data_IF_725477626079
#
_entry.id   IF_725477626079
#
_cell.length_a   1.000
_cell.length_b   1.000
_cell.length_c   1.000
_cell.angle_alpha   90.00
_cell.angle_beta   90.00
_cell.angle_gamma   90.00
#
_symmetry.space_group_name_H-M   'P 1'
#
loop_
_entity.id
_entity.type
_entity.pdbx_description
1 polymer ?
#
# COMPACT_ATOMS: atom_id res chain seq x y z
N UNK A 1 -21.41 5.52 1.13
CA UNK A 1 -21.15 4.35 0.78
C UNK A 1 -20.09 4.19 -0.36
N UNK A 2 -19.43 5.12 -1.18
CA UNK A 2 -18.62 5.09 -2.52
C UNK A 2 -18.13 5.51 -1.72
N UNK A 3 -17.08 5.85 -0.80
CA UNK A 3 -16.30 6.72 0.38
C UNK A 3 -15.23 5.48 0.57
N UNK A 4 -15.82 4.37 1.25
CA UNK A 4 -14.93 3.22 2.04
C UNK A 4 -13.93 2.68 0.45
N UNK A 5 -14.82 1.96 -0.17
CA UNK A 5 -14.19 1.59 -1.25
C UNK A 5 -12.91 2.22 -1.51
N UNK A 6 -13.28 3.39 -2.30
CA UNK A 6 -12.47 4.34 -3.17
C UNK A 6 -11.36 4.76 -1.73
N UNK A 7 -11.08 4.59 -0.49
CA UNK A 7 -10.30 4.71 0.54
C UNK A 7 -9.41 3.06 0.88
N UNK A 8 -10.27 2.05 0.31
CA UNK A 8 -9.03 0.61 0.25
C UNK A 8 -8.76 0.85 -0.93
N UNK A 9 -9.54 1.31 -2.20
CA UNK A 9 -8.54 1.11 -3.52
C UNK A 9 -7.32 2.01 -3.33
N UNK A 10 -7.70 3.31 -2.95
CA UNK A 10 -6.29 4.26 -2.80
C UNK A 10 -5.40 3.35 -2.23
N UNK A 11 -5.52 2.62 -0.67
CA UNK A 11 -4.19 2.53 0.06
C UNK A 11 -3.70 1.10 -0.99
N UNK A 12 -4.27 0.55 -1.49
CA UNK A 12 -4.10 -0.88 -2.36
C UNK A 12 -2.81 -0.25 -3.38
N UNK A 13 -3.57 0.61 -4.13
CA UNK A 13 -2.83 1.30 -5.30
C UNK A 13 -1.31 1.37 -4.86
N UNK A 14 -1.73 3.00 -3.43
CA UNK A 14 -0.76 3.37 -3.11
C UNK A 14 0.39 2.33 -2.35
N UNK A 15 -0.12 1.64 -2.25
CA UNK A 15 0.71 0.50 -1.42
C UNK A 15 1.36 -0.45 -2.02
N UNK A 16 1.11 -1.05 -3.31
CA UNK A 16 1.44 -1.93 -4.54
C UNK A 16 2.39 -1.01 -5.02
N UNK A 17 1.70 0.31 -5.85
CA UNK A 17 2.74 0.92 -6.84
C UNK A 17 4.25 1.52 -5.96
N UNK A 18 3.86 1.85 -4.59
CA UNK A 18 5.36 2.36 -3.89
C UNK A 18 6.44 1.00 -4.10
N UNK A 19 5.64 -0.20 -3.71
CA UNK A 19 6.37 -1.57 -3.22
C UNK A 19 7.21 -1.89 -4.84
N UNK A 20 6.54 -1.79 -6.22
CA UNK A 20 7.05 -1.51 -7.42
C UNK A 20 8.11 -0.59 -7.32
N UNK A 21 8.03 0.07 -7.05
CA UNK A 21 9.16 1.37 -7.37
C UNK A 21 10.37 1.17 -6.54
N UNK A 22 10.14 -0.06 -5.62
CA UNK A 22 11.76 -0.51 -4.74
C UNK A 22 12.50 -0.90 -5.47
N UNK A 23 13.89 -0.69 -5.10
CA UNK A 23 14.37 -1.61 -5.67
C UNK A 23 14.49 -2.91 -5.00
N UNK A 24 15.55 -3.79 -5.12
CA UNK A 24 15.82 -4.81 -4.36
C UNK A 24 16.23 -4.80 -2.82
N UNK A 25 17.24 -4.58 -3.12
CA UNK A 25 17.98 -4.46 -1.68
C UNK A 25 16.90 -3.99 -0.65
N UNK A 26 16.01 -2.30 -1.34
CA UNK A 26 15.29 -1.73 -0.32
C UNK A 26 13.80 -2.50 0.16
N UNK A 27 13.30 -3.24 -0.91
CA UNK A 27 12.19 -4.53 -0.80
C UNK A 27 12.68 -5.36 0.21
N UNK A 28 13.90 -6.21 0.16
CA UNK A 28 14.30 -6.76 1.37
C UNK A 28 14.29 -6.39 2.95
N UNK A 29 14.40 -4.92 3.02
CA UNK A 29 14.64 -3.92 3.98
C UNK A 29 13.19 -4.47 4.66
N UNK A 30 12.16 -3.91 4.12
CA UNK A 30 10.81 -3.73 4.20
C UNK A 30 10.21 -4.76 4.28
N UNK A 31 10.04 -6.07 3.26
CA UNK A 31 10.09 -7.18 3.97
C UNK A 31 10.36 -7.50 5.38
N UNK A 32 11.75 -7.35 5.14
CA UNK A 32 12.12 -8.13 6.83
C UNK A 32 11.41 -7.28 7.84
N UNK A 33 11.29 -6.07 7.92
CA UNK A 33 10.90 -5.55 8.46
C UNK A 33 9.41 -5.46 8.64
N UNK A 34 8.25 -5.88 8.04
CA UNK A 34 7.27 -6.13 7.79
C UNK A 34 7.24 -8.01 8.31
N UNK A 35 7.61 -8.80 8.41
CA UNK A 35 7.60 -9.90 9.15
C UNK A 35 8.21 -9.79 10.31
N UNK A 36 8.75 -8.76 10.35
CA UNK A 36 9.65 -8.85 11.89
C UNK A 36 8.46 -7.94 12.69
N UNK A 37 7.30 -7.24 12.12
CA UNK A 37 6.09 -6.58 13.04
C UNK A 37 4.78 -7.36 12.86
N UNK A 38 4.94 -8.29 11.54
CA UNK A 38 3.45 -8.90 11.15
C UNK A 38 3.45 -10.30 10.92
N UNK A 39 4.70 -10.87 11.12
CA UNK A 39 4.90 -12.80 11.16
C UNK A 39 5.12 -13.00 9.37
N UNK A 40 4.72 -11.85 7.99
CA UNK A 40 4.74 -12.45 7.08
C UNK A 40 5.74 -11.46 6.52
N UNK A 41 6.42 -11.94 5.12
CA UNK A 41 7.14 -11.45 3.83
C UNK A 41 6.37 -10.94 2.81
N UNK A 42 5.41 -10.27 3.07
CA UNK A 42 4.41 -9.80 2.22
C UNK A 42 4.63 -8.40 1.42
N UNK A 43 4.59 -7.81 0.57
CA UNK A 43 4.04 -6.33 0.15
C UNK A 43 3.23 -5.72 0.90
N UNK A 44 2.20 -6.33 1.42
CA UNK A 44 1.14 -5.70 2.26
C UNK A 44 2.13 -5.67 4.42
N UNK A 45 2.26 -6.49 4.06
CA UNK A 45 3.11 -6.72 5.70
C UNK A 45 4.90 -5.40 5.62
N UNK A 46 5.17 -5.18 4.36
CA UNK A 46 6.18 -3.96 4.12
C UNK A 46 5.61 -2.56 3.87
N UNK A 47 3.97 -2.68 3.68
CA UNK A 47 3.56 -1.73 3.42
C UNK A 47 3.11 -0.95 4.95
N UNK A 48 2.55 -2.13 5.83
CA UNK A 48 1.95 -1.31 6.93
C UNK A 48 3.28 -1.10 7.36
N UNK A 49 4.18 -2.02 7.80
CA UNK A 49 5.89 -1.63 8.07
C UNK A 49 5.92 -0.17 8.19
N UNK A 50 6.10 0.04 6.71
CA UNK A 50 5.98 1.82 6.46
C UNK A 50 5.31 2.83 7.42
N UNK A 51 3.62 2.27 7.22
CA UNK A 51 2.76 3.03 7.95
C UNK A 51 3.37 3.12 8.94
N UNK A 52 3.68 2.45 10.06
CA UNK A 52 3.90 2.30 11.46
C UNK A 52 4.85 3.04 11.33
N UNK A 53 6.21 3.31 10.63
CA UNK A 53 7.08 3.73 10.67
C UNK A 53 7.53 5.16 10.36
N UNK A 54 6.56 5.53 9.11
CA UNK A 54 6.78 6.49 8.50
C UNK A 54 5.22 7.18 8.45
N UNK A 55 4.73 7.19 8.96
CA UNK A 55 3.21 7.77 9.03
C UNK A 55 2.63 8.95 7.54
N UNK A 56 3.76 10.04 8.06
CA UNK A 56 3.67 11.31 6.83
C UNK A 56 4.18 10.59 5.73
N UNK A 57 5.14 9.89 5.64
CA UNK A 57 5.95 9.56 4.14
C UNK A 57 4.07 8.60 4.09
N UNK A 58 3.53 7.63 4.02
CA UNK A 58 2.87 6.39 3.56
C UNK A 58 1.38 7.84 3.02
N UNK A 59 0.87 8.82 4.15
CA UNK A 59 -0.19 9.32 4.08
C UNK A 59 0.23 10.72 2.57
N UNK A 60 1.27 10.77 2.33
CA UNK A 60 1.77 11.42 0.79
C UNK A 60 1.66 10.65 0.04
N UNK A 61 2.19 9.20 0.27
CA UNK A 61 1.65 8.44 -0.76
C UNK A 61 0.33 7.79 -1.20
N UNK A 62 -0.52 8.00 -0.56
CA UNK A 62 -1.90 7.79 -0.89
C UNK A 62 -2.57 9.24 -1.02
N UNK A 63 -2.41 9.71 -1.35
CA UNK A 63 -2.45 11.22 -1.45
C UNK A 63 -2.03 11.13 -2.50
N UNK A 64 -0.92 11.10 -3.00
CA UNK A 64 -0.73 10.69 -4.61
C UNK A 64 -0.69 9.25 -5.57
N UNK A 65 -1.25 8.76 -4.81
CA UNK A 65 -1.99 7.31 -5.87
C UNK A 65 -2.75 8.30 -6.86
N UNK A 66 -2.57 7.53 -8.05
CA UNK A 66 -3.10 7.59 -9.51
C UNK A 66 -4.63 7.14 -9.45
N UNK A 67 -5.38 8.38 -9.69
CA UNK A 67 -6.58 8.64 -9.72
C UNK A 67 -7.40 7.84 -10.36
N UNK A 68 -6.82 7.30 -11.67
CA UNK A 68 -7.56 6.51 -12.41
C UNK A 68 -7.29 4.91 -12.20
N UNK A 69 -6.31 4.73 -11.60
CA UNK A 69 -6.05 3.08 -11.01
C UNK A 69 -7.19 3.01 -9.69
N UNK A 70 -6.93 3.94 -8.64
CA UNK A 70 -7.82 3.96 -7.65
C UNK A 70 -9.71 3.87 -7.87
N UNK A 71 -9.65 4.29 -9.34
CA UNK A 71 -11.23 4.05 -9.72
C UNK A 71 -11.62 2.47 -10.05
N UNK A 72 -10.55 1.96 -11.03
CA UNK A 72 -10.68 1.03 -11.43
C UNK A 72 -10.30 -0.11 -10.44
N UNK A 73 -9.54 -0.04 -9.61
CA UNK A 73 -9.45 -0.97 -7.98
C UNK A 73 -10.62 -0.75 -7.40
N UNK A 74 -11.09 0.16 -7.06
CA UNK A 74 -12.64 0.69 -6.54
C UNK A 74 -13.56 -0.05 -7.00
N UNK A 75 -13.87 0.16 -8.43
CA UNK A 75 -14.26 -1.26 -9.25
C UNK A 75 -14.53 -2.34 -9.21
N UNK A 76 -13.64 -3.03 -9.28
CA UNK A 76 -13.45 -4.28 -8.76
C UNK A 76 -13.70 -4.87 -7.68
N UNK A 77 -13.41 -4.27 -6.22
CA UNK A 77 -14.15 -4.29 -5.36
C UNK A 77 -14.96 -4.13 -4.56
N UNK A 78 -16.12 -3.84 -5.77
CA UNK A 78 -17.90 -3.38 -5.55
C UNK A 78 -17.79 -5.03 -6.11
N UNK A 79 -17.39 -5.61 -6.87
CA UNK A 79 -17.90 -6.50 -7.85
C UNK A 79 -17.44 -7.83 -6.49
N UNK A 80 -16.59 -7.83 -5.98
CA UNK A 80 -16.33 -8.82 -5.31
C UNK A 80 -17.41 -8.86 -3.98
#
# INVERSE_FOLDING_TARGET
>A
MTDRFDAHARELVAGISWYNCLGEEQRLVWLNKGAALFGERTCVTAWRALKAERPQTAQRIVTAANPVEVRLVAQILRLD
#
